data_IF_235481994826
#
_entry.id   IF_235481994826
#
_cell.length_a   1.000
_cell.length_b   1.000
_cell.length_c   1.000
_cell.angle_alpha   90.00
_cell.angle_beta   90.00
_cell.angle_gamma   90.00
#
_symmetry.space_group_name_H-M   'P 1'
#
loop_
_entity.id
_entity.type
_entity.pdbx_description
1 polymer ?
#
# COMPACT_ATOMS: atom_id res chain seq x y z
N UNK A 1 9.43 -3.62 13.04
CA UNK A 1 8.25 -4.41 12.36
C UNK A 1 9.88 -4.89 10.95
N UNK A 2 9.37 -5.95 10.24
CA UNK A 2 10.10 -6.56 9.39
C UNK A 2 9.05 -6.38 8.00
N UNK A 3 7.90 -5.93 8.02
CA UNK A 3 7.31 -5.49 6.96
C UNK A 3 7.36 -4.22 6.11
N UNK A 4 7.72 -4.15 4.79
CA UNK A 4 7.56 -3.17 4.08
C UNK A 4 5.83 -2.25 4.23
N UNK A 5 5.04 -3.03 4.34
CA UNK A 5 4.01 -2.53 4.22
C UNK A 5 3.95 -1.54 5.70
N UNK A 6 3.72 -2.75 6.53
CA UNK A 6 3.89 -1.89 7.84
C UNK A 6 4.20 -0.73 8.00
N UNK A 7 5.50 -0.84 6.99
CA UNK A 7 6.51 0.49 7.75
C UNK A 7 5.71 1.84 6.90
N UNK A 8 4.49 1.84 5.57
CA UNK A 8 4.46 2.31 5.00
C UNK A 8 3.01 2.86 5.61
N UNK A 9 2.48 1.96 6.52
CA UNK A 9 1.63 2.09 7.43
C UNK A 9 1.72 3.32 8.12
N UNK A 10 2.71 3.13 8.53
CA UNK A 10 3.46 3.71 10.10
C UNK A 10 3.84 5.46 9.39
N UNK A 11 4.41 5.20 8.13
CA UNK A 11 4.65 6.73 7.69
C UNK A 11 3.23 7.46 7.01
N UNK A 12 1.82 6.89 6.99
CA UNK A 12 0.80 7.20 6.27
C UNK A 12 0.05 8.19 7.61
N UNK A 13 0.36 6.95 8.77
CA UNK A 13 -0.50 7.74 10.06
C UNK A 13 0.44 9.20 10.64
N UNK A 14 1.80 8.89 10.37
CA UNK A 14 2.55 9.52 11.03
C UNK A 14 2.70 11.18 10.06
N UNK A 15 2.20 10.90 9.09
CA UNK A 15 1.88 12.49 7.73
C UNK A 15 0.60 12.18 8.14
N UNK A 16 -0.46 12.16 8.40
CA UNK A 16 -1.61 12.18 8.54
C UNK A 16 -1.77 13.02 10.12
N UNK A 17 -1.28 12.65 11.22
CA UNK A 17 -0.76 13.52 12.28
C UNK A 17 0.12 14.88 12.55
N UNK A 18 0.92 14.86 10.91
CA UNK A 18 1.37 15.72 10.63
C UNK A 18 0.79 16.87 9.44
N UNK A 19 -0.54 16.85 9.78
CA UNK A 19 -1.51 17.40 8.88
C UNK A 19 -1.50 17.24 7.66
N UNK A 20 -0.95 16.32 7.31
CA UNK A 20 -0.71 15.52 5.64
C UNK A 20 0.24 16.31 4.98
N UNK A 21 1.44 16.41 5.78
CA UNK A 21 2.89 16.25 5.17
C UNK A 21 3.26 15.53 6.10
N UNK A 22 4.56 15.30 4.60
CA UNK A 22 5.30 14.06 5.21
C UNK A 22 6.14 14.23 6.83
N UNK A 23 5.96 13.44 7.55
CA UNK A 23 6.44 13.48 8.69
C UNK A 23 8.09 14.05 8.90
N UNK A 24 8.18 14.40 9.67
CA UNK A 24 10.11 15.08 9.93
C UNK A 24 10.31 14.43 11.88
N UNK A 25 11.30 14.31 11.53
CA UNK A 25 12.36 13.59 12.68
C UNK A 25 11.98 14.72 14.42
N UNK A 26 10.59 16.07 14.22
CA UNK A 26 10.23 16.40 15.33
C UNK A 26 8.77 15.81 15.50
N UNK A 27 7.93 15.62 14.44
CA UNK A 27 6.71 14.96 14.11
C UNK A 27 6.54 13.82 14.89
N UNK A 28 7.65 12.74 14.47
CA UNK A 28 7.91 11.29 14.79
C UNK A 28 7.97 11.69 16.36
N UNK A 29 9.04 12.15 16.50
CA UNK A 29 9.52 12.44 18.07
C UNK A 29 8.40 12.92 19.14
N UNK A 30 7.20 14.00 18.59
CA UNK A 30 5.65 14.31 19.18
C UNK A 30 5.12 13.25 19.12
N UNK A 31 4.88 12.61 18.27
CA UNK A 31 3.57 11.78 17.74
C UNK A 31 4.03 10.52 18.26
N UNK A 32 5.44 9.86 18.41
CA UNK A 32 5.84 8.33 18.45
C UNK A 32 4.52 7.81 19.25
N UNK A 33 4.44 7.86 20.82
CA UNK A 33 3.54 7.36 21.53
C UNK A 33 2.17 6.90 20.91
N UNK A 34 1.51 8.07 20.33
CA UNK A 34 -0.22 8.18 19.80
C UNK A 34 0.25 7.09 18.57
N UNK A 35 1.43 6.94 17.74
CA UNK A 35 1.48 6.07 16.53
C UNK A 35 2.04 4.54 17.31
N UNK A 36 2.72 4.16 18.30
CA UNK A 36 2.83 3.16 18.98
C UNK A 36 1.46 2.83 19.80
N UNK A 37 0.59 3.56 20.44
CA UNK A 37 -0.34 3.07 21.19
C UNK A 37 -1.23 2.51 19.84
N UNK A 38 -1.49 3.33 18.50
CA UNK A 38 -2.60 2.94 17.09
C UNK A 38 -2.45 1.34 16.84
N UNK A 39 -0.75 1.13 16.69
CA UNK A 39 -0.34 -0.37 16.25
C UNK A 39 -0.75 -1.19 17.18
N UNK A 40 -0.02 -1.02 18.42
CA UNK A 40 -0.67 -1.98 19.71
C UNK A 40 -1.90 -2.19 19.79
N UNK A 41 -2.79 -1.26 19.03
CA UNK A 41 -4.25 -1.95 19.03
C UNK A 41 -4.61 -2.65 17.45
N UNK A 42 -3.79 -2.64 16.14
CA UNK A 42 -4.29 -3.20 15.46
C UNK A 42 -4.12 -4.19 15.41
N UNK A 43 -3.92 -5.01 16.29
CA UNK A 43 -3.37 -6.22 16.60
C UNK A 43 -2.07 -7.38 15.96
N UNK A 44 -2.21 -8.64 16.02
CA UNK A 44 -0.99 -9.16 15.03
C UNK A 44 -0.79 -8.60 13.57
N UNK A 45 0.23 -7.92 13.45
CA UNK A 45 1.00 -8.25 12.13
C UNK A 45 1.28 -8.64 11.73
N UNK A 46 1.03 -9.57 10.17
CA UNK A 46 1.52 -10.83 9.81
C UNK A 46 3.04 -10.42 8.54
N UNK A 47 3.57 -11.15 8.35
CA UNK A 47 4.85 -11.12 8.11
C UNK A 47 4.94 -10.37 6.81
N UNK A 48 3.74 -10.64 6.04
CA UNK A 48 3.75 -10.37 4.63
C UNK A 48 2.06 -9.52 4.49
N UNK A 49 1.66 -8.36 3.16
CA UNK A 49 0.74 -7.74 2.84
C UNK A 49 -0.11 -8.83 2.18
N UNK A 50 0.36 -10.33 1.81
CA UNK A 50 -0.21 -10.88 0.88
C UNK A 50 -1.15 -11.89 1.90
N UNK A 51 -0.15 -12.04 2.92
CA UNK A 51 -0.90 -13.47 4.10
C UNK A 51 -1.73 -12.54 4.83
N UNK A 52 -1.98 -11.30 5.20
CA UNK A 52 -3.18 -10.52 5.36
C UNK A 52 -4.01 -9.85 4.59
N UNK A 53 -4.15 -9.88 3.10
CA UNK A 53 -4.67 -9.95 1.98
C UNK A 53 -5.31 -11.34 2.33
N UNK A 54 -5.28 -12.26 2.31
CA UNK A 54 -5.72 -13.70 1.89
C UNK A 54 -6.57 -13.89 3.07
N UNK A 55 -5.90 -13.36 4.15
CA UNK A 55 -6.89 -13.83 5.92
C UNK A 55 -8.08 -12.58 5.74
N UNK A 56 -7.86 -11.50 5.37
CA UNK A 56 -9.17 -10.45 5.20
C UNK A 56 -10.02 -11.32 4.13
N UNK A 57 -9.77 -11.67 3.43
CA UNK A 57 -11.03 -11.95 2.23
C UNK A 57 -11.40 -13.90 2.47
N UNK A 58 -10.35 -14.22 3.57
CA UNK A 58 -11.00 -15.77 3.95
C UNK A 58 -11.78 -15.91 5.60
N UNK A 59 -11.44 -15.06 6.43
CA UNK A 59 -11.78 -15.14 7.82
C UNK A 59 -13.01 -14.00 8.15
N UNK A 60 -13.78 -13.30 6.87
CA UNK A 60 -14.30 -12.46 6.95
C UNK A 60 -14.60 -10.95 7.69
N UNK A 61 -15.47 -10.40 7.81
CA UNK A 61 -16.04 -8.78 8.24
C UNK A 61 -15.73 -9.49 10.09
N UNK A 62 -16.31 -10.93 10.62
CA UNK A 62 -16.12 -10.95 12.12
C UNK A 62 -14.75 -11.18 12.40
N UNK A 63 -13.68 -11.38 11.75
CA UNK A 63 -12.08 -12.02 12.50
C UNK A 63 -10.99 -9.90 12.01
N UNK A 64 -11.42 -9.59 10.49
CA UNK A 64 -10.58 -8.43 9.95
C UNK A 64 -11.82 -7.82 9.11
N UNK A 65 -12.47 -6.90 9.71
CA UNK A 65 -13.39 -6.46 8.99
C UNK A 65 -12.90 -5.07 8.44
N UNK A 66 -11.65 -4.52 8.61
CA UNK A 66 -10.83 -3.50 7.58
C UNK A 66 -9.53 -3.96 7.51
N UNK A 67 -8.63 -3.77 6.46
CA UNK A 67 -7.21 -4.06 6.24
C UNK A 67 -6.49 -2.63 5.66
N UNK A 68 -5.53 -2.30 5.51
CA UNK A 68 -4.42 -1.80 5.11
C UNK A 68 -3.92 -2.77 3.53
N UNK A 69 -3.97 -2.47 2.55
CA UNK A 69 -3.56 -3.08 1.52
C UNK A 69 -2.96 -2.37 0.19
N UNK A 70 -2.12 -2.49 -0.82
CA UNK A 70 -1.87 -2.34 -1.69
C UNK A 70 -3.45 -2.22 -3.07
N UNK A 71 -3.59 -1.68 -3.55
CA UNK A 71 -4.85 -1.36 -4.67
C UNK A 71 -4.35 -2.26 -5.44
N UNK A 72 -3.56 -2.84 -5.78
CA UNK A 72 -2.93 -3.90 -6.91
C UNK A 72 -3.33 -4.99 -6.98
N UNK A 73 -3.55 -5.78 -5.09
CA UNK A 73 -3.91 -6.63 -4.87
C UNK A 73 -5.08 -7.34 -5.08
N UNK A 74 -5.80 -6.55 -4.90
CA UNK A 74 -7.72 -6.48 -5.39
C UNK A 74 -7.93 -6.68 -6.74
N UNK A 75 -6.85 -5.77 -7.34
CA UNK A 75 -7.36 -5.46 -9.04
C UNK A 75 -6.78 -6.88 -9.70
N UNK A 76 -5.56 -7.55 -9.23
CA UNK A 76 -5.15 -8.63 -9.48
C UNK A 76 -5.70 -9.66 -9.27
N UNK A 77 -6.38 -9.71 -8.00
CA UNK A 77 -7.46 -10.59 -8.14
C UNK A 77 -8.54 -10.82 -8.39
N UNK A 78 -8.76 -9.75 -9.04
CA UNK A 78 -10.51 -9.34 -10.03
C UNK A 78 -10.23 -9.89 -11.37
N UNK A 79 -8.88 -9.50 -11.96
CA UNK A 79 -8.34 -10.06 -13.11
C UNK A 79 -7.69 -11.84 -13.27
N UNK A 80 -6.86 -11.90 -12.27
CA UNK A 80 -6.43 -13.07 -12.45
C UNK A 80 -7.29 -14.64 -12.11
N UNK A 81 -7.73 -13.83 -10.89
CA UNK A 81 -9.08 -15.33 -9.90
C UNK A 81 -10.10 -14.73 -10.11
N UNK A 82 -10.87 -14.27 -11.34
CA UNK A 82 -11.99 -13.99 -11.60
C UNK A 82 -13.15 -14.83 -10.14
N UNK A 83 -13.15 -16.23 -10.39
CA UNK A 83 -14.37 -17.03 -9.88
C UNK A 83 -14.23 -16.54 -8.40
N UNK A 84 -12.82 -16.10 -7.77
CA UNK A 84 -12.69 -15.89 -6.24
C UNK A 84 -13.15 -14.50 -6.25
N UNK A 85 -13.07 -13.66 -7.17
CA UNK A 85 -13.27 -12.41 -6.93
C UNK A 85 -14.88 -12.09 -6.78
N UNK A 86 -15.68 -12.70 -7.96
CA UNK A 86 -16.85 -13.20 -7.88
C UNK A 86 -17.74 -13.50 -6.59
N UNK A 87 -16.47 -14.01 -5.89
CA UNK A 87 -17.79 -14.59 -4.49
C UNK A 87 -17.62 -13.39 -2.89
N UNK A 88 -16.24 -12.32 -3.32
CA UNK A 88 -16.47 -11.40 -2.70
C UNK A 88 -16.72 -9.95 -2.86
N UNK A 89 -17.02 -9.87 -4.17
CA UNK A 89 -17.01 -8.33 -4.70
C UNK A 89 -17.93 -7.43 -4.43
N UNK A 90 -19.12 -7.87 -3.32
CA UNK A 90 -20.26 -7.57 -3.33
C UNK A 90 -19.94 -7.36 -1.95
N UNK A 91 -19.27 -7.71 -1.16
CA UNK A 91 -18.51 -7.49 1.07
C UNK A 91 -17.31 -6.87 1.01
N UNK A 92 -16.74 -6.34 -0.60
CA UNK A 92 -15.52 -5.49 -0.42
C UNK A 92 -15.24 -3.88 -1.04
N UNK A 93 -14.58 -3.39 -0.57
CA UNK A 93 -14.84 -1.75 -1.06
C UNK A 93 -13.31 -1.31 -0.57
N UNK A 94 -13.08 -0.56 -1.84
CA UNK A 94 -11.57 -0.02 -1.17
C UNK A 94 -12.15 1.57 -1.05
N UNK A 95 -10.95 2.08 -0.29
CA UNK A 95 -11.41 3.57 0.72
C UNK A 95 -10.25 3.57 0.91
N UNK A 96 -9.84 5.22 -0.08
CA UNK A 96 -8.29 6.25 -0.17
C UNK A 96 -8.23 6.74 1.08
N UNK A 97 -7.48 6.78 2.23
CA UNK A 97 -7.48 7.69 3.53
C UNK A 97 -7.09 9.30 2.11
N UNK A 98 -7.06 10.28 3.04
CA UNK A 98 -6.98 11.79 2.62
C UNK A 98 -5.89 11.79 3.50
N UNK A 99 -4.52 12.16 3.27
CA UNK A 99 -3.64 12.03 2.10
C UNK A 99 -3.75 10.05 2.27
N UNK A 100 -3.37 9.35 1.04
CA UNK A 100 -2.48 8.46 1.33
C UNK A 100 -1.24 8.53 0.59
N UNK A 101 -0.58 7.59 0.45
CA UNK A 101 1.01 7.21 0.52
C UNK A 101 1.28 6.45 -1.16
N UNK A 102 1.96 7.23 -1.98
CA UNK A 102 2.61 6.11 -3.48
C UNK A 102 3.76 5.22 -2.66
N UNK A 103 3.03 4.17 -2.58
CA UNK A 103 4.05 2.59 -2.76
C UNK A 103 5.17 2.56 -4.39
N UNK A 104 6.09 3.43 -4.13
CA UNK A 104 7.02 2.79 -5.49
C UNK A 104 7.90 2.15 -5.21
N UNK A 105 7.52 0.84 -6.30
CA UNK A 105 8.49 0.08 -6.92
C UNK A 105 9.81 0.76 -7.61
N UNK A 106 11.02 0.41 -6.67
CA UNK A 106 12.29 0.96 -7.08
C UNK A 106 13.14 -0.09 -7.76
N UNK A 107 13.69 0.28 -8.96
CA UNK A 107 14.82 -0.57 -9.29
C UNK A 107 16.25 0.22 -9.56
N UNK A 108 17.66 -0.30 -9.44
CA UNK A 108 18.83 0.31 -9.65
C UNK A 108 19.33 -0.29 -10.60
N UNK A 109 19.70 -0.11 -11.70
CA UNK A 109 20.55 -0.92 -12.82
C UNK A 109 22.31 -1.15 -12.14
N UNK A 110 22.93 -2.29 -11.60
CA UNK A 110 23.89 -2.12 -11.44
C UNK A 110 25.27 -2.14 -12.47
N UNK A 111 24.68 -2.93 -13.86
CA UNK A 111 25.76 -3.16 -14.41
C UNK A 111 24.61 -3.51 -16.04
N UNK A 112 24.75 -3.68 -17.03
CA UNK A 112 24.19 -3.21 -18.17
C UNK A 112 23.54 -4.17 -19.01
N UNK A 113 23.04 -5.18 -17.82
CA UNK A 113 22.67 -6.44 -17.73
C UNK A 113 20.99 -5.73 -16.95
N UNK A 114 21.73 -5.15 -15.90
CA UNK A 114 20.13 -4.55 -15.39
C UNK A 114 19.90 -3.16 -16.24
N UNK A 115 20.70 -2.38 -16.96
CA UNK A 115 20.29 -1.36 -17.61
C UNK A 115 19.27 -1.96 -19.14
N UNK A 116 19.27 -3.25 -19.24
CA UNK A 116 18.63 -3.68 -20.30
C UNK A 116 17.15 -4.22 -19.34
N UNK A 117 17.37 -4.60 -18.37
CA UNK A 117 15.86 -5.18 -18.12
C UNK A 117 15.01 -4.02 -17.30
N UNK A 118 15.99 -2.86 -16.89
CA UNK A 118 15.52 -1.32 -16.64
C UNK A 118 14.54 -1.04 -17.84
N UNK A 119 14.85 -0.71 -18.68
CA UNK A 119 14.21 -0.41 -20.51
C UNK A 119 13.65 -1.28 -20.63
N UNK A 120 13.52 -2.55 -20.54
CA UNK A 120 12.48 -3.56 -20.63
C UNK A 120 10.80 -3.02 -19.70
N UNK A 121 11.25 -2.78 -18.22
CA UNK A 121 10.10 -2.74 -17.56
C UNK A 121 9.57 -1.41 -17.75
N UNK A 122 10.13 -0.30 -18.28
CA UNK A 122 9.70 0.88 -19.06
C UNK A 122 9.22 0.85 -20.33
N UNK A 123 9.43 -0.04 -21.16
CA UNK A 123 8.77 -0.06 -22.59
C UNK A 123 6.70 -0.41 -22.26
N UNK A 124 6.44 0.32 -23.53
CA UNK A 124 4.70 0.30 -23.17
C UNK A 124 3.93 -0.64 -22.92
N UNK A 125 4.44 -2.17 -24.00
CA UNK A 125 4.10 -3.12 -23.80
C UNK A 125 3.85 -3.74 -22.10
N UNK A 126 5.17 -3.50 -21.37
CA UNK A 126 5.45 -4.31 -20.21
C UNK A 126 4.69 -3.45 -19.00
N UNK A 127 4.40 -2.22 -19.28
CA UNK A 127 3.70 -1.24 -18.55
C UNK A 127 2.54 -1.39 -18.86
N UNK A 128 2.04 -1.68 -20.04
CA UNK A 128 0.36 -2.19 -19.87
C UNK A 128 0.32 -3.49 -19.53
N UNK A 129 1.01 -4.23 -19.84
CA UNK A 129 0.75 -5.62 -18.88
C UNK A 129 0.30 -5.64 -17.37
N UNK A 130 1.77 -4.67 -16.98
CA UNK A 130 1.32 -4.19 -15.07
C UNK A 130 0.33 -3.74 -14.99
N UNK A 131 -0.19 -2.89 -15.53
CA UNK A 131 -1.74 -2.52 -14.95
C UNK A 131 -2.42 -3.50 -15.59
N UNK A 132 -3.38 -3.43 -17.03
CA UNK A 132 -4.31 -4.37 -17.15
C UNK A 132 -4.89 -5.91 -16.68
N UNK A 133 -3.01 -6.62 -15.62
CA UNK A 133 -2.63 -8.15 -15.37
C UNK A 133 -3.23 -7.35 -13.90
N UNK A 134 -2.28 -7.06 -13.42
CA UNK A 134 -1.74 -6.38 -11.86
C UNK A 134 -2.17 -5.37 -11.45
N UNK A 135 -2.48 -4.46 -11.71
CA UNK A 135 -3.74 -3.25 -11.24
C UNK A 135 -2.24 -2.15 -11.21
N UNK A 136 -0.96 -2.18 -11.26
CA UNK A 136 -0.06 -1.29 -11.31
C UNK A 136 -0.34 0.14 -11.94
N UNK A 137 -0.29 0.82 -11.07
CA UNK A 137 -0.30 2.17 -11.63
C UNK A 137 1.16 2.90 -12.28
N UNK A 138 0.87 3.53 -13.48
CA UNK A 138 2.35 3.28 -14.60
C UNK A 138 2.41 5.13 -13.87
N UNK A 139 3.93 5.93 -13.73
CA UNK A 139 3.92 6.80 -13.65
C UNK A 139 2.94 8.05 -14.14
N UNK A 140 3.09 7.90 -15.94
CA UNK A 140 2.22 8.24 -17.09
C UNK A 140 1.41 7.82 -17.03
N UNK A 141 -0.06 7.80 -16.27
CA UNK A 141 -1.02 6.89 -15.98
C UNK A 141 -2.30 7.60 -16.46
N UNK A 142 -2.14 8.13 -18.39
CA UNK A 142 -2.83 8.63 -18.79
C UNK A 142 -4.19 8.06 -19.15
N UNK A 143 -5.21 8.35 -18.84
CA UNK A 143 -6.40 8.25 -18.54
C UNK A 143 -7.12 7.29 -19.90
N UNK A 144 -6.26 6.54 -20.60
CA UNK A 144 -6.75 6.10 -21.83
C UNK A 144 -7.39 4.26 -22.12
N UNK A 145 -6.84 4.04 -20.58
CA UNK A 145 -7.78 2.36 -20.43
C UNK A 145 -7.73 2.80 -18.60
N UNK A 146 -9.60 3.10 -18.07
CA UNK A 146 -9.95 3.83 -16.88
C UNK A 146 -10.31 2.59 -16.03
N UNK A 147 -9.65 2.57 -14.53
CA UNK A 147 -10.02 1.61 -13.30
C UNK A 147 -11.28 0.92 -13.79
N UNK A 148 -12.18 1.34 -14.22
CA UNK A 148 -13.18 0.85 -14.19
C UNK A 148 -13.06 -0.55 -14.83
N UNK A 149 -12.55 -0.74 -15.12
CA UNK A 149 -11.99 -2.00 -16.39
C UNK A 149 -12.13 -3.12 -15.35
N UNK A 150 -11.25 -2.54 -13.92
CA UNK A 150 -11.32 -4.38 -13.00
C UNK A 150 -12.84 -4.30 -12.37
N UNK A 151 -13.77 -3.38 -12.52
CA UNK A 151 -14.95 -3.59 -11.54
C UNK A 151 -15.13 -4.13 -10.22
N UNK A 152 -13.65 -3.33 -9.49
CA UNK A 152 -13.62 -3.07 -8.25
C UNK A 152 -14.22 -2.25 -7.33
N UNK A 153 -15.28 -1.96 -6.96
CA UNK A 153 -16.03 -0.76 -6.19
C UNK A 153 -15.10 0.20 -5.12
N UNK A 154 -15.59 1.58 -5.04
CA UNK A 154 -14.72 2.35 -4.74
C UNK A 154 -13.61 2.92 -4.97
N UNK A 155 -12.79 2.06 -6.20
CA UNK A 155 -11.82 2.74 -7.20
C UNK A 155 -11.96 4.01 -7.79
N UNK A 156 -10.73 5.05 -7.81
CA UNK A 156 -10.94 6.03 -8.73
C UNK A 156 -9.96 6.27 -9.81
N UNK A 157 -9.91 6.69 -10.51
CA UNK A 157 -9.32 7.13 -11.62
C UNK A 157 -7.65 7.29 -11.86
N UNK A 158 -8.36 8.71 -10.54
CA UNK A 158 -6.98 9.43 -10.12
C UNK A 158 -7.04 9.74 -8.67
N UNK A 159 -6.31 9.81 -8.05
CA UNK A 159 -5.62 9.61 -6.60
C UNK A 159 -5.89 10.77 -5.88
N UNK A 160 -6.68 12.02 -5.22
CA UNK A 160 -6.37 13.44 -5.76
C UNK A 160 -5.40 14.29 -4.55
N UNK A 161 -5.29 13.07 -3.09
CA UNK A 161 -4.47 13.57 -2.44
C UNK A 161 -3.45 12.38 -1.73
N UNK A 162 -2.05 12.57 -2.47
CA UNK A 162 -1.16 11.85 -1.92
C UNK A 162 -0.01 12.30 -1.91
N UNK A 163 0.32 12.03 -0.66
CA UNK A 163 1.53 12.86 0.30
C UNK A 163 2.78 11.62 0.41
N UNK A 164 4.15 12.50 -0.18
CA UNK A 164 5.44 11.59 -0.25
C UNK A 164 5.34 10.80 1.04
N UNK A 165 6.42 10.06 0.97
CA UNK A 165 6.91 9.16 2.27
C UNK A 165 8.03 10.03 3.46
N UNK A 166 8.06 9.90 4.38
CA UNK A 166 9.02 11.10 5.15
C UNK A 166 10.60 10.47 4.57
N UNK A 167 11.35 11.49 4.97
CA UNK A 167 12.63 11.48 4.70
C UNK A 167 13.21 10.32 5.41
N UNK A 168 14.30 9.49 4.82
CA UNK A 168 15.43 8.80 5.27
C UNK A 168 15.61 8.60 7.00
N UNK A 169 15.70 9.42 7.59
CA UNK A 169 15.70 10.55 9.02
C UNK A 169 14.29 9.88 9.45
N UNK A 170 13.84 10.78 9.44
CA UNK A 170 12.10 10.71 9.70
C UNK A 170 11.60 8.94 9.61
N UNK A 171 11.94 8.14 8.88
CA UNK A 171 11.44 6.82 8.49
C UNK A 171 12.32 6.08 9.33
N UNK A 172 13.73 6.56 9.23
CA UNK A 172 14.48 5.06 10.63
C UNK A 172 13.80 5.75 12.16
N UNK A 173 13.83 6.65 12.34
CA UNK A 173 13.58 6.95 13.24
C UNK A 173 11.81 6.37 13.81
N UNK A 174 11.11 6.22 12.80
CA UNK A 174 9.88 5.90 13.18
C UNK A 174 10.01 4.39 13.18
N UNK A 175 10.32 3.41 12.33
CA UNK A 175 10.81 2.42 12.28
C UNK A 175 11.25 1.80 13.85
N UNK A 176 12.37 2.42 14.24
CA UNK A 176 13.11 2.61 15.55
C UNK A 176 11.74 2.59 16.50
N UNK A 177 11.07 3.64 16.23
CA UNK A 177 10.33 3.72 17.53
C UNK A 177 9.04 2.40 17.65
N UNK A 178 9.27 1.94 16.46
CA UNK A 178 8.06 0.62 16.04
C UNK A 178 8.57 -0.41 16.63
N UNK A 179 9.82 -0.35 16.71
CA UNK A 179 10.87 -1.81 17.10
C UNK A 179 9.90 -2.37 18.86
N UNK A 180 9.49 -3.43 18.70
CA UNK A 180 9.07 -3.87 20.17
C UNK A 180 7.92 -3.71 20.52
N UNK A 181 6.54 -3.24 19.53
CA UNK A 181 5.18 -2.65 20.05
C UNK A 181 4.55 -4.16 19.64
N UNK A 182 3.69 -4.34 21.17
CA UNK A 182 3.26 -5.79 20.96
C UNK A 182 1.89 -5.63 20.73
N UNK A 183 0.64 -6.35 20.53
CA UNK A 183 -0.65 -5.91 20.35
C UNK A 183 -0.93 -6.34 21.65
N UNK A 184 -1.43 -5.53 21.91
CA UNK A 184 -2.76 -5.22 22.99
C UNK A 184 -3.82 -6.39 23.15
N UNK A 185 -3.65 -7.25 23.81
CA UNK A 185 -4.91 -8.46 23.94
C UNK A 185 -6.26 -7.98 24.10
#
# INVERSE_FOLDING_TARGET
MQSNSGNEYAALIATVLNGGQPATTESVARDGETIKAIFAKSGWMETSSEDSFNQFLTLGVGSKPMMVGYESQLLDLAVNQPDAFKQIKDDVVIVYPTPTVWSTHTLMALDDKGVKLLDLLKSQKVQKLAWERHGFRAANFAGTDPIKRFGVPGTLDQIPAVSELPNNDAMQQLITALQGVQPQQ
#
